data_IF_987758844810
#
_entry.id   IF_987758844810
#
_cell.length_a   1.000
_cell.length_b   1.000
_cell.length_c   1.000
_cell.angle_alpha   90.00
_cell.angle_beta   90.00
_cell.angle_gamma   90.00
#
_symmetry.space_group_name_H-M   'P 1'
#
loop_
_entity.id
_entity.type
_entity.pdbx_description
1 polymer ?
#
# COMPACT_ATOMS: atom_id res chain seq x y z
N UNK A 1 19.68 -17.02 18.78
CA UNK A 1 18.54 -17.23 18.26
C UNK A 1 18.51 -15.68 17.25
N UNK A 2 18.74 -16.09 15.68
CA UNK A 2 18.87 -14.25 15.36
C UNK A 2 17.71 -13.69 14.98
N UNK A 3 17.27 -12.25 15.55
CA UNK A 3 16.58 -11.46 15.00
C UNK A 3 16.57 -10.93 13.22
N UNK A 4 17.25 -12.08 12.44
CA UNK A 4 17.43 -11.76 11.00
C UNK A 4 16.30 -11.54 10.01
N UNK A 5 15.49 -12.62 10.49
CA UNK A 5 14.18 -13.15 9.33
C UNK A 5 12.67 -11.80 9.73
N UNK A 6 12.84 -11.31 10.27
CA UNK A 6 11.51 -10.49 10.51
C UNK A 6 11.75 -9.30 9.07
N UNK A 7 10.83 -8.75 8.83
CA UNK A 7 11.29 -7.28 8.17
C UNK A 7 10.82 -6.86 8.99
N UNK A 8 10.83 -4.88 8.45
CA UNK A 8 10.99 -4.25 9.67
C UNK A 8 9.26 -3.60 9.36
N UNK A 9 8.49 -4.83 9.91
CA UNK A 9 7.17 -4.38 9.82
C UNK A 9 6.49 -3.52 11.19
N UNK A 10 7.36 -3.45 12.27
CA UNK A 10 6.92 -2.76 13.35
C UNK A 10 7.08 -1.36 12.53
N UNK A 11 7.88 -1.31 12.35
CA UNK A 11 8.81 0.78 11.70
C UNK A 11 7.48 0.98 10.67
N UNK A 12 7.32 0.19 9.60
CA UNK A 12 6.02 0.30 8.70
C UNK A 12 5.12 0.29 9.46
N UNK A 13 4.32 -0.66 10.22
CA UNK A 13 3.34 0.06 11.04
C UNK A 13 3.11 1.02 11.40
N UNK A 14 4.45 1.60 12.13
CA UNK A 14 4.11 3.26 12.61
C UNK A 14 3.70 4.22 11.70
N UNK A 15 4.57 3.97 11.11
CA UNK A 15 4.60 5.03 9.08
C UNK A 15 3.59 5.03 8.78
N UNK A 16 2.68 3.66 8.63
CA UNK A 16 1.28 3.33 8.26
C UNK A 16 0.03 4.06 9.41
N UNK A 17 0.25 4.13 10.97
CA UNK A 17 -0.67 4.25 11.18
C UNK A 17 -0.72 6.30 11.53
N UNK A 18 0.80 6.85 11.40
CA UNK A 18 1.17 7.81 11.31
C UNK A 18 0.24 8.70 9.61
N UNK A 19 0.72 8.24 9.02
CA UNK A 19 -0.18 8.22 7.99
C UNK A 19 -1.57 8.36 7.60
N UNK A 20 -2.09 7.53 8.59
CA UNK A 20 -3.60 7.61 8.65
C UNK A 20 -4.37 9.06 9.41
N UNK A 21 -3.27 9.52 10.29
CA UNK A 21 -3.75 10.78 11.04
C UNK A 21 -3.97 11.84 9.95
N UNK A 22 -3.21 11.81 9.03
CA UNK A 22 -3.12 12.90 7.95
C UNK A 22 -3.46 12.74 7.00
N UNK A 23 -4.44 12.01 6.36
CA UNK A 23 -5.02 11.79 5.26
C UNK A 23 -6.10 10.49 5.62
N UNK A 24 -7.73 10.53 5.31
CA UNK A 24 -8.35 9.90 5.18
C UNK A 24 -8.86 9.22 4.47
N UNK A 25 -8.07 7.84 4.54
CA UNK A 25 -7.98 6.83 3.72
C UNK A 25 -8.87 5.57 4.41
N UNK A 26 -9.69 4.81 3.55
CA UNK A 26 -10.15 3.40 4.00
C UNK A 26 -9.05 2.46 3.74
N UNK A 27 -7.65 2.27 3.34
CA UNK A 27 -7.00 1.12 3.80
C UNK A 27 -5.52 1.47 3.11
N UNK A 28 -4.44 0.76 3.32
CA UNK A 28 -3.07 0.93 2.64
C UNK A 28 -2.28 -0.14 3.08
N UNK A 29 -1.65 -0.78 2.38
CA UNK A 29 -0.63 -2.11 2.42
C UNK A 29 0.53 -1.97 1.85
N UNK A 30 1.15 -2.59 2.18
CA UNK A 30 2.68 -2.29 2.20
C UNK A 30 2.74 -4.11 1.39
N UNK A 31 3.21 -4.64 0.51
CA UNK A 31 3.47 -5.88 0.08
C UNK A 31 4.67 -6.03 -0.77
N UNK A 32 4.84 -7.45 -1.15
CA UNK A 32 5.94 -7.56 -1.97
C UNK A 32 5.49 -7.71 -3.08
N UNK A 33 6.36 -7.57 -4.06
CA UNK A 33 6.10 -8.04 -5.86
C UNK A 33 5.16 -9.69 -5.91
N UNK A 34 5.96 -10.26 -4.99
CA UNK A 34 4.88 -11.75 -4.76
C UNK A 34 3.93 -12.22 -4.02
N UNK A 35 3.25 -10.88 -3.30
CA UNK A 35 1.88 -10.59 -2.88
C UNK A 35 1.91 -11.18 -1.51
N UNK A 36 3.20 -11.05 -0.96
CA UNK A 36 3.30 -11.04 0.66
C UNK A 36 2.61 -9.67 1.35
N UNK A 37 2.76 -9.59 2.03
CA UNK A 37 1.66 -8.67 2.98
C UNK A 37 2.84 -8.57 3.57
N UNK A 38 3.82 -7.02 3.69
CA UNK A 38 5.04 -6.82 4.93
C UNK A 38 4.01 -6.17 6.14
N UNK A 39 2.89 -5.10 5.55
CA UNK A 39 2.56 -4.23 6.29
C UNK A 39 0.55 -3.67 6.16
N UNK A 40 -0.25 -3.74 6.78
CA UNK A 40 -1.37 -3.74 6.08
C UNK A 40 -2.11 -2.57 7.81
N UNK A 41 -2.90 -1.92 7.10
CA UNK A 41 -4.13 -0.78 8.23
C UNK A 41 -4.95 -0.39 7.49
N UNK A 42 -6.03 -1.31 8.07
CA UNK A 42 -7.79 -0.91 7.70
C UNK A 42 -8.23 -0.03 8.03
N UNK A 43 -8.78 1.09 7.59
CA UNK A 43 -9.65 2.35 8.66
C UNK A 43 -11.17 2.30 7.99
N UNK A 44 -11.32 1.20 9.10
CA UNK A 44 -13.15 1.37 8.83
C UNK A 44 -14.16 2.34 9.03
N UNK A 45 -13.58 3.39 9.74
CA UNK A 45 -14.19 4.64 10.08
C UNK A 45 -14.93 5.04 8.89
N UNK A 46 -16.04 5.08 8.61
CA UNK A 46 -16.99 5.28 7.69
C UNK A 46 -16.52 4.38 6.11
N UNK A 47 -16.13 4.05 6.32
CA UNK A 47 -16.11 2.66 4.90
C UNK A 47 -17.58 1.94 4.63
N UNK A 48 -18.56 1.66 3.93
CA UNK A 48 -19.24 0.73 3.52
C UNK A 48 -19.25 -0.65 3.85
N UNK A 49 -19.91 -1.07 4.72
CA UNK A 49 -19.83 -2.82 5.03
C UNK A 49 -19.30 -3.75 3.48
N UNK A 50 -20.22 -3.24 2.60
CA UNK A 50 -20.34 -4.27 1.50
C UNK A 50 -18.51 -3.48 0.38
N UNK A 51 -17.81 -2.90 1.13
CA UNK A 51 -16.63 -2.34 0.18
C UNK A 51 -15.43 -3.21 1.08
N UNK A 52 -15.88 -3.19 2.69
CA UNK A 52 -14.96 -3.68 3.35
C UNK A 52 -14.67 -5.66 2.96
N UNK A 53 -15.55 -6.18 2.65
CA UNK A 53 -15.23 -7.43 1.76
C UNK A 53 -15.04 -7.31 0.40
N UNK A 54 -14.89 -6.46 -0.54
CA UNK A 54 -14.55 -6.08 -1.41
C UNK A 54 -13.12 -5.53 -1.31
N UNK A 55 -12.43 -4.59 -0.69
CA UNK A 55 -11.66 -4.34 -0.97
C UNK A 55 -10.30 -5.62 -0.27
N UNK A 56 -10.99 -5.91 0.79
CA UNK A 56 -10.34 -7.15 1.48
C UNK A 56 -10.09 -8.10 -0.06
N UNK A 57 -11.00 -8.75 -0.45
CA UNK A 57 -11.07 -9.30 -2.55
C UNK A 57 -10.24 -9.07 -3.14
N UNK A 58 -10.39 -7.54 -3.40
CA UNK A 58 -8.86 -6.52 -4.24
C UNK A 58 -8.00 -6.43 -3.30
N UNK A 59 -7.30 -6.47 -2.23
CA UNK A 59 -6.01 -6.71 -1.95
C UNK A 59 -5.36 -8.05 -2.41
N UNK A 60 -6.21 -9.53 -2.08
CA UNK A 60 -5.84 -10.45 -2.20
C UNK A 60 -5.74 -10.91 -4.05
N UNK A 61 -6.66 -9.81 -4.52
CA UNK A 61 -6.33 -9.51 -6.02
C UNK A 61 -5.36 -8.90 -6.56
N UNK A 62 -5.27 -8.61 -6.04
CA UNK A 62 -4.04 -7.17 -6.07
C UNK A 62 -2.59 -7.72 -6.02
N UNK A 63 -2.36 -9.05 -4.90
CA UNK A 63 -1.57 -9.73 -4.83
C UNK A 63 -1.37 -10.40 -6.65
N UNK A 64 -2.40 -11.39 -6.70
CA UNK A 64 -2.71 -11.93 -8.04
C UNK A 64 -2.46 -11.22 -9.06
N UNK A 65 -2.81 -10.17 -9.59
CA UNK A 65 -2.33 -8.82 -10.40
C UNK A 65 -1.32 -8.78 -10.11
N UNK A 66 -0.70 -7.85 -9.19
CA UNK A 66 1.15 -7.88 -9.52
C UNK A 66 1.79 -8.46 -9.95
N UNK A 67 1.74 -10.08 -10.10
CA UNK A 67 2.76 -10.81 -10.78
C UNK A 67 2.76 -10.26 -11.83
N UNK A 68 1.33 -10.50 -12.60
CA UNK A 68 1.59 -10.19 -14.28
C UNK A 68 1.72 -8.34 -14.47
N UNK A 69 1.45 -7.28 -13.52
CA UNK A 69 1.23 -6.11 -14.02
C UNK A 69 2.70 -5.61 -13.56
N UNK A 70 3.47 -6.05 -12.54
CA UNK A 70 5.13 -5.82 -12.91
C UNK A 70 5.49 -5.48 -13.91
N UNK A 71 5.27 -6.48 -15.12
CA UNK A 71 5.84 -6.10 -16.34
C UNK A 71 5.12 -5.11 -17.23
N UNK A 72 4.15 -4.50 -16.28
CA UNK A 72 3.40 -3.18 -17.49
C UNK A 72 3.56 -1.59 -16.41
N UNK A 73 4.41 -2.42 -15.48
CA UNK A 73 5.02 -1.00 -14.53
C UNK A 73 6.24 0.02 -15.23
N UNK A 74 5.32 1.13 -16.13
CA UNK A 74 5.88 1.92 -17.14
C UNK A 74 7.09 2.72 -15.63
N UNK A 75 8.39 2.55 -15.53
CA UNK A 75 8.98 3.55 -14.61
C UNK A 75 8.91 5.15 -14.44
N UNK A 76 8.71 5.71 -15.62
CA UNK A 76 8.27 7.37 -15.65
C UNK A 76 7.21 7.46 -15.34
N UNK A 77 6.19 6.88 -14.77
CA UNK A 77 4.83 6.93 -14.05
C UNK A 77 4.93 6.97 -12.34
N UNK A 78 4.97 7.53 -11.85
CA UNK A 78 5.42 7.99 -10.33
C UNK A 78 3.79 7.04 -9.40
N UNK A 79 2.55 7.25 -10.14
CA UNK A 79 1.46 6.79 -9.56
C UNK A 79 0.71 5.74 -10.53
N UNK A 80 0.12 4.58 -10.11
CA UNK A 80 -0.81 3.87 -10.77
C UNK A 80 -2.25 4.14 -10.01
N UNK A 81 -3.22 4.76 -10.99
CA UNK A 81 -4.58 5.14 -10.62
C UNK A 81 -5.81 4.27 -10.42
N UNK A 82 -6.50 3.62 -10.55
CA UNK A 82 -7.81 2.99 -10.68
C UNK A 82 -8.56 3.87 -10.16
N UNK A 83 -9.81 4.30 -10.57
CA UNK A 83 -10.84 4.99 -9.92
C UNK A 83 -12.31 3.87 -10.49
N UNK A 84 -13.42 3.69 -9.27
CA UNK A 84 -14.04 3.09 -8.47
C UNK A 84 -15.74 3.18 -8.82
N UNK A 85 -16.48 3.71 -9.65
CA UNK A 85 -17.75 4.18 -9.39
C UNK A 85 -18.30 2.95 -9.45
N UNK A 86 -19.40 2.38 -8.18
CA UNK A 86 -20.06 1.60 -7.56
C UNK A 86 -21.85 2.01 -7.33
N UNK A 87 -22.18 1.82 -7.89
CA UNK A 87 -23.73 2.35 -7.58
C UNK A 87 -24.42 0.88 -6.44
N UNK A 88 -24.53 1.35 -5.15
CA UNK A 88 -25.23 0.10 -4.03
C UNK A 88 -27.42 1.18 -4.19
N UNK A 89 -27.79 0.09 -3.86
CA UNK A 89 -29.26 0.25 -3.43
C UNK A 89 -29.16 1.39 -2.02
N UNK A 90 -28.13 2.07 -1.50
CA UNK A 90 -28.06 3.41 -0.90
C UNK A 90 -27.48 4.64 -1.43
N UNK A 91 -26.69 4.43 -2.26
CA UNK A 91 -26.36 5.37 -3.68
C UNK A 91 -25.27 5.59 -4.26
N UNK A 92 -24.57 6.53 -4.54
CA UNK A 92 -23.42 6.28 -4.93
C UNK A 92 -22.07 5.77 -4.52
N UNK A 93 -21.25 4.65 -4.55
CA UNK A 93 -20.33 4.85 -3.81
C UNK A 93 -18.83 4.88 -4.54
N UNK A 94 -17.96 6.12 -4.58
CA UNK A 94 -17.09 6.20 -4.99
C UNK A 94 -15.78 6.49 -4.96
N UNK A 95 -14.70 5.61 -4.85
CA UNK A 95 -13.28 5.57 -4.65
C UNK A 95 -12.26 5.44 -5.33
N UNK A 96 -11.27 5.20 -4.87
CA UNK A 96 -9.56 5.63 -5.97
C UNK A 96 -8.86 4.63 -4.82
N UNK A 97 -8.29 3.52 -5.70
CA UNK A 97 -7.11 2.96 -5.65
C UNK A 97 -5.80 3.81 -6.11
N UNK A 98 -5.00 4.15 -5.46
CA UNK A 98 -3.57 4.38 -5.58
C UNK A 98 -2.76 3.15 -5.56
N UNK A 99 -1.44 2.56 -6.93
CA UNK A 99 -0.51 1.59 -6.07
C UNK A 99 0.49 2.57 -6.81
N UNK A 100 1.57 2.41 -6.05
CA UNK A 100 2.84 2.97 -6.14
C UNK A 100 3.96 2.00 -5.82
N UNK A 101 5.07 1.81 -6.70
CA UNK A 101 6.31 1.22 -6.70
C UNK A 101 7.10 1.84 -5.11
N UNK A 102 7.73 1.05 -4.40
CA UNK A 102 8.19 1.48 -3.64
C UNK A 102 9.84 1.85 -3.48
N UNK A 103 9.84 0.09 -3.50
CA UNK A 103 11.32 -0.68 -3.80
C UNK A 103 11.26 -1.42 -5.29
N UNK A 104 12.07 -2.08 -5.50
CA UNK A 104 12.26 -3.10 -6.31
C UNK A 104 11.47 -4.05 -6.12
N UNK A 105 11.14 -4.58 -5.27
CA UNK A 105 10.43 -5.79 -4.96
C UNK A 105 8.83 -5.23 -4.21
N UNK A 106 9.09 -3.89 -3.51
CA UNK A 106 7.72 -3.30 -2.70
C UNK A 106 7.07 -2.58 -3.66
N UNK A 107 5.63 -3.12 -2.99
CA UNK A 107 4.35 -2.18 -3.11
C UNK A 107 3.64 -1.57 -2.17
N UNK A 108 3.40 -0.13 -2.30
CA UNK A 108 2.42 0.53 -1.68
C UNK A 108 0.89 0.57 -2.36
N UNK A 109 0.22 0.29 -1.61
CA UNK A 109 -1.57 0.64 -2.32
C UNK A 109 -1.80 1.23 -1.53
N UNK A 110 -2.88 2.84 -1.52
CA UNK A 110 -3.79 3.18 -0.72
C UNK A 110 -5.23 3.41 -1.44
N UNK A 111 -5.89 3.35 -0.42
CA UNK A 111 -7.56 3.36 -1.14
C UNK A 111 -8.53 4.11 -0.09
N UNK A 112 -9.30 4.86 -0.64
CA UNK A 112 -9.53 6.16 0.36
C UNK A 112 -11.12 6.64 -1.07
N UNK A 113 -12.16 7.58 -0.49
CA UNK A 113 -13.47 7.61 -1.02
C UNK A 113 -12.97 9.11 -1.78
N UNK A 114 -13.84 8.67 -3.26
CA UNK A 114 -13.17 9.82 -3.85
C UNK A 114 -13.92 11.60 -3.41
N UNK A 115 -14.31 11.33 -2.04
CA UNK A 115 -14.24 12.89 -1.41
C UNK A 115 -12.81 13.69 -0.68
N UNK A 116 -12.14 12.82 -0.34
CA UNK A 116 -10.87 12.93 -0.28
C UNK A 116 -10.12 13.25 -1.45
N UNK A 117 -8.88 14.73 -1.14
CA UNK A 117 -8.17 15.57 -2.17
C UNK A 117 -7.31 14.52 -3.04
N UNK A 118 -7.67 14.33 -3.94
CA UNK A 118 -6.07 13.50 -4.35
C UNK A 118 -4.99 14.30 -3.93
N UNK A 119 -4.62 15.41 -4.47
CA UNK A 119 -3.34 15.63 -5.14
C UNK A 119 -3.16 15.69 -3.25
N UNK A 120 -3.70 16.05 -2.37
CA UNK A 120 -3.08 15.19 -0.48
C UNK A 120 -2.91 13.86 -0.69
N UNK A 121 -3.36 13.27 -0.79
CA UNK A 121 -3.47 11.76 -0.83
C UNK A 121 -1.88 11.31 -1.49
N UNK A 122 -1.71 12.32 -2.63
CA UNK A 122 -0.90 11.75 -3.51
C UNK A 122 0.78 12.43 -3.31
N UNK A 123 0.79 13.42 -2.72
CA UNK A 123 1.48 14.09 -1.82
C UNK A 123 1.52 13.68 0.02
N UNK A 124 1.05 12.77 0.56
CA UNK A 124 1.37 12.00 1.84
C UNK A 124 2.19 10.74 1.46
N UNK A 125 1.33 9.89 0.51
CA UNK A 125 1.77 9.09 0.07
C UNK A 125 3.18 9.15 -0.84
N UNK A 126 3.82 9.89 -1.18
CA UNK A 126 5.14 9.82 -1.60
C UNK A 126 6.04 10.28 -0.54
N UNK A 127 5.58 11.01 0.51
CA UNK A 127 6.46 10.77 1.53
C UNK A 127 6.80 9.73 2.67
N UNK A 128 5.35 9.17 2.43
CA UNK A 128 5.54 7.89 3.09
C UNK A 128 6.27 6.90 2.66
N UNK A 129 6.58 6.62 0.99
CA UNK A 129 6.74 6.35 0.25
C UNK A 129 8.64 6.37 0.44
N UNK A 130 8.93 7.35 0.26
CA UNK A 130 10.47 7.80 0.85
C UNK A 130 11.03 7.01 1.75
N UNK A 131 10.25 7.17 3.45
CA UNK A 131 10.10 6.54 4.46
C UNK A 131 10.39 4.98 4.78
N UNK A 132 9.06 4.28 3.98
CA UNK A 132 8.89 2.97 3.83
C UNK A 132 10.89 2.75 3.07
N UNK A 133 10.63 3.40 1.75
CA UNK A 133 11.88 3.41 0.93
C UNK A 133 13.29 3.02 1.98
N UNK A 134 13.84 3.66 2.40
CA UNK A 134 14.76 4.14 3.77
C UNK A 134 14.66 2.90 4.32
N UNK A 135 13.48 2.35 5.10
CA UNK A 135 13.26 1.14 6.23
C UNK A 135 13.58 0.05 5.49
N UNK A 136 13.32 -0.09 3.92
CA UNK A 136 13.74 -1.64 3.18
C UNK A 136 14.85 -1.70 2.86
N UNK A 137 15.57 0.02 2.46
CA UNK A 137 16.73 -0.55 1.90
C UNK A 137 17.85 -0.66 3.02
N UNK A 138 17.86 0.00 4.27
CA UNK A 138 18.56 -0.55 5.56
C UNK A 138 18.37 -1.73 6.21
N UNK A 139 17.37 -2.93 5.72
CA UNK A 139 17.07 -4.09 6.15
C UNK A 139 17.56 -5.13 4.88
N UNK A 140 17.77 -4.55 3.62
CA UNK A 140 18.13 -5.13 2.54
C UNK A 140 19.56 -5.01 2.85
N UNK A 141 20.42 -4.06 3.31
CA UNK A 141 22.12 -4.12 3.43
C UNK A 141 22.01 -4.94 4.36
N UNK A 142 21.18 -4.84 5.28
CA UNK A 142 22.29 -6.02 6.81
C UNK A 142 22.03 -7.44 6.94
N UNK A 143 20.77 -7.34 5.31
CA UNK A 143 21.12 -8.94 4.77
C UNK A 143 22.47 -9.82 4.06
N UNK A 144 22.53 -8.67 3.55
CA UNK A 144 23.82 -8.39 2.39
C UNK A 144 25.07 -8.83 2.92
N UNK A 145 25.23 -8.15 4.30
CA UNK A 145 26.19 -8.41 5.18
C UNK A 145 26.06 -9.52 5.57
N UNK A 146 25.03 -10.13 6.57
CA UNK A 146 24.92 -11.39 7.27
C UNK A 146 25.50 -12.42 6.12
N UNK A 147 24.88 -12.17 4.68
CA UNK A 147 25.27 -13.76 4.33
C UNK A 147 26.68 -13.91 3.50
N UNK A 148 27.48 -12.88 3.80
CA UNK A 148 28.76 -12.93 3.31
C UNK A 148 29.84 -12.97 4.11
N UNK A 149 29.61 -13.55 5.60
CA UNK A 149 30.01 -14.34 6.85
C UNK A 149 30.27 -15.17 6.92
#
# INVERSE_FOLDING_TARGET
MSDATIPPVAKIEELLASFEERVPVWGITVFTVDGYIIAHRLFYNKMPPDIEMAVSSLSASLITIAENFIGFIDPEKVFRQITFDAMDDAGGISFTILLKQVADNVLLTCIFPSSVQLGLVVFELENLSEEIREVVSEWEVKLHEETMT
#
